data_IF_879140679396
#
_entry.id   IF_879140679396
#
_cell.length_a   1.000
_cell.length_b   1.000
_cell.length_c   1.000
_cell.angle_alpha   90.00
_cell.angle_beta   90.00
_cell.angle_gamma   90.00
#
_symmetry.space_group_name_H-M   'P 1'
#
loop_
_entity.id
_entity.type
_entity.pdbx_description
1 polymer ?
#
# COMPACT_ATOMS: atom_id res chain seq x y z
N UNK A 1 -0.45 33.92 -27.96
CA UNK A 1 0.78 33.91 -27.21
C UNK A 1 1.07 34.52 -26.12
N UNK A 2 1.13 33.03 -25.35
CA UNK A 2 1.27 33.33 -24.11
C UNK A 2 2.88 33.75 -23.40
N UNK A 3 2.95 34.51 -22.83
CA UNK A 3 4.48 35.14 -21.99
C UNK A 3 5.08 33.95 -21.41
N UNK A 4 5.67 32.82 -22.27
CA UNK A 4 6.44 32.04 -21.88
C UNK A 4 7.46 32.80 -20.64
N UNK A 5 7.12 32.28 -19.44
CA UNK A 5 7.76 32.82 -18.08
C UNK A 5 8.68 31.76 -18.19
N UNK A 6 9.99 32.62 -18.73
CA UNK A 6 11.51 32.38 -18.32
C UNK A 6 11.86 31.61 -16.92
N UNK A 7 11.85 30.39 -16.62
CA UNK A 7 11.89 29.50 -15.74
C UNK A 7 13.72 29.83 -15.02
N UNK A 8 13.85 30.14 -13.60
CA UNK A 8 15.03 30.54 -13.36
C UNK A 8 15.53 28.72 -12.75
N UNK A 9 16.58 28.67 -13.86
CA UNK A 9 17.77 27.05 -13.76
C UNK A 9 18.04 27.28 -12.34
N UNK A 10 18.64 26.00 -11.55
CA UNK A 10 18.12 24.80 -12.00
C UNK A 10 16.93 25.18 -11.26
N UNK A 11 15.64 23.95 -11.81
CA UNK A 11 14.12 23.96 -11.66
C UNK A 11 13.75 22.35 -11.81
N UNK A 12 13.00 22.56 -11.28
CA UNK A 12 12.06 20.75 -11.25
C UNK A 12 10.62 21.25 -11.92
N UNK A 13 10.14 20.95 -12.79
CA UNK A 13 8.84 21.31 -13.43
C UNK A 13 8.07 19.96 -13.52
N UNK A 14 6.87 20.28 -12.70
CA UNK A 14 5.96 19.47 -13.09
C UNK A 14 4.78 20.08 -14.28
N UNK A 15 4.71 18.88 -15.16
CA UNK A 15 3.74 18.36 -16.16
C UNK A 15 2.84 18.08 -15.51
N UNK A 16 1.67 18.93 -15.27
CA UNK A 16 0.35 18.71 -14.36
C UNK A 16 -0.54 17.36 -15.14
N UNK A 17 -0.55 17.64 -16.45
CA UNK A 17 -1.12 17.22 -17.57
C UNK A 17 -1.06 15.41 -17.88
N UNK A 18 0.44 15.48 -17.39
CA UNK A 18 0.86 13.77 -17.51
C UNK A 18 0.52 13.34 -16.33
N UNK A 19 1.07 13.39 -15.11
CA UNK A 19 0.43 13.60 -14.15
C UNK A 19 -1.06 13.21 -14.19
N UNK A 20 -1.69 13.93 -14.40
CA UNK A 20 -3.16 13.57 -14.53
C UNK A 20 -3.67 12.36 -15.49
N UNK A 21 -2.65 12.11 -16.62
CA UNK A 21 -3.27 10.85 -17.53
C UNK A 21 -2.77 9.54 -16.36
N UNK A 22 -1.94 9.64 -15.72
CA UNK A 22 -1.12 8.92 -14.77
C UNK A 22 -2.00 8.13 -13.66
N UNK A 23 -2.45 9.34 -13.09
CA UNK A 23 -3.35 9.36 -12.15
C UNK A 23 -4.63 8.75 -12.64
N UNK A 24 -5.20 8.83 -13.25
CA UNK A 24 -6.41 8.98 -14.55
C UNK A 24 -6.21 7.02 -14.75
N UNK A 25 -5.30 7.12 -15.20
CA UNK A 25 -4.94 5.56 -15.95
C UNK A 25 -5.28 4.56 -14.60
N UNK A 26 -4.38 4.92 -13.35
CA UNK A 26 -4.51 3.81 -12.61
C UNK A 26 -5.54 3.75 -11.63
N UNK A 27 -6.78 4.99 -11.50
CA UNK A 27 -7.84 5.00 -10.98
C UNK A 27 -8.58 3.74 -11.82
N UNK A 28 -8.86 3.97 -13.46
CA UNK A 28 -9.36 3.49 -13.93
C UNK A 28 -9.17 1.97 -14.12
N UNK A 29 -7.80 1.60 -14.13
CA UNK A 29 -7.27 0.00 -14.28
C UNK A 29 -7.69 -0.66 -12.94
N UNK A 30 -7.66 0.14 -11.60
CA UNK A 30 -8.12 -0.51 -10.51
C UNK A 30 -9.57 -0.66 -10.15
N UNK A 31 -10.31 0.55 -10.67
CA UNK A 31 -11.72 0.15 -11.18
C UNK A 31 -12.51 -0.64 -11.67
N UNK A 32 -11.99 -1.19 -12.81
CA UNK A 32 -12.24 -1.50 -13.81
C UNK A 32 -12.51 -3.45 -13.10
N UNK A 33 -11.40 -3.79 -12.18
CA UNK A 33 -11.79 -4.98 -11.19
C UNK A 33 -12.33 -5.01 -10.30
N UNK A 34 -12.06 -4.02 -9.62
CA UNK A 34 -12.68 -3.55 -7.67
C UNK A 34 -13.41 -2.47 -7.76
N UNK A 35 -14.86 -2.41 -8.03
CA UNK A 35 -15.11 -0.70 -8.13
C UNK A 35 -14.81 -0.06 -6.64
N UNK A 36 -14.64 -0.30 -5.37
CA UNK A 36 -14.50 0.52 -4.82
C UNK A 36 -12.73 0.30 -3.93
N UNK A 37 -12.07 0.11 -4.96
CA UNK A 37 -10.97 -0.31 -4.84
C UNK A 37 -10.02 1.06 -4.22
N UNK A 38 -9.25 1.19 -3.49
CA UNK A 38 -8.37 2.35 -2.70
C UNK A 38 -6.82 2.30 -3.17
N UNK A 39 -6.30 3.19 -3.85
CA UNK A 39 -5.41 3.97 -4.41
C UNK A 39 -5.32 5.04 -3.15
N UNK A 40 -3.59 4.43 -2.88
CA UNK A 40 -3.42 5.22 -2.21
C UNK A 40 -1.76 6.23 -2.71
N UNK A 41 -2.07 7.47 -1.98
CA UNK A 41 -0.53 8.47 -3.02
C UNK A 41 0.91 7.97 -1.71
N UNK A 42 1.68 7.20 -2.36
CA UNK A 42 2.94 6.78 -1.10
C UNK A 42 3.52 7.85 -1.04
N UNK A 43 3.45 8.61 0.30
CA UNK A 43 4.02 9.85 0.35
C UNK A 43 5.87 10.03 0.67
N UNK A 44 6.60 8.62 0.76
CA UNK A 44 7.94 9.08 1.25
C UNK A 44 8.14 9.16 -0.57
N UNK A 45 7.43 8.67 -1.77
CA UNK A 45 7.94 8.83 -2.86
C UNK A 45 8.37 10.33 -3.44
N UNK A 46 7.71 11.19 -2.90
CA UNK A 46 7.51 12.35 -3.12
C UNK A 46 6.50 13.38 -2.36
N UNK A 47 7.24 14.11 -1.26
CA UNK A 47 6.02 14.52 0.35
C UNK A 47 5.79 15.73 -0.31
N UNK A 48 6.52 16.60 -0.94
CA UNK A 48 5.93 17.93 -0.74
C UNK A 48 4.44 18.13 -1.38
N UNK A 49 4.15 19.30 -0.77
CA UNK A 49 2.62 19.95 -0.02
C UNK A 49 2.07 20.08 -1.31
N UNK A 50 2.71 20.24 -2.35
CA UNK A 50 1.62 20.24 -3.03
C UNK A 50 1.14 19.68 -4.03
N UNK A 51 1.95 18.60 -3.83
CA UNK A 51 1.50 17.03 -4.99
C UNK A 51 0.81 16.51 -4.52
N UNK A 52 0.93 16.27 -2.84
CA UNK A 52 0.40 15.78 -2.28
C UNK A 52 -1.62 16.29 -1.94
N UNK A 53 -1.25 17.46 -2.03
CA UNK A 53 -2.52 17.60 -1.99
C UNK A 53 -3.55 18.16 -3.72
N UNK A 54 -2.78 17.57 -4.68
CA UNK A 54 -3.02 17.74 -6.31
C UNK A 54 -3.46 16.03 -6.06
N UNK A 55 -3.09 15.36 -5.46
CA UNK A 55 -3.47 13.92 -5.11
C UNK A 55 -4.42 13.35 -4.51
N UNK A 56 -4.97 14.29 -3.50
CA UNK A 56 -6.06 14.36 -2.51
C UNK A 56 -7.09 15.21 -3.52
N UNK A 57 -6.93 16.36 -4.17
CA UNK A 57 -7.95 16.27 -5.19
C UNK A 57 -8.18 15.77 -6.19
N UNK A 58 -7.50 14.78 -6.50
CA UNK A 58 -7.82 13.52 -7.46
C UNK A 58 -8.53 12.49 -7.00
N UNK A 59 -8.62 12.43 -5.69
CA UNK A 59 -9.50 11.80 -4.70
C UNK A 59 -8.71 10.36 -4.30
N UNK A 60 -7.11 10.44 -4.15
CA UNK A 60 -6.33 9.47 -4.11
C UNK A 60 -6.04 9.52 -2.41
N UNK A 61 -6.38 8.22 -1.96
CA UNK A 61 -6.09 8.17 -0.32
C UNK A 61 -4.31 8.79 0.13
N UNK A 62 -4.14 9.07 1.44
CA UNK A 62 -2.80 9.46 1.74
C UNK A 62 -2.12 8.09 2.27
N UNK A 63 -1.06 7.10 1.69
CA UNK A 63 -0.39 6.17 2.24
C UNK A 63 1.06 6.92 2.69
N UNK A 64 0.56 6.79 3.98
CA UNK A 64 2.20 7.30 4.98
C UNK A 64 2.79 6.04 5.84
N UNK A 65 4.50 6.41 5.97
CA UNK A 65 5.02 5.58 6.40
C UNK A 65 5.87 5.41 7.95
N UNK A 66 5.40 7.01 8.40
CA UNK A 66 5.58 7.26 9.53
C UNK A 66 5.14 8.14 10.37
N UNK A 67 5.27 8.77 11.50
CA UNK A 67 4.29 9.92 12.44
C UNK A 67 4.44 11.30 11.86
N UNK A 68 5.70 11.61 10.74
CA UNK A 68 5.87 13.05 10.37
C UNK A 68 4.72 13.34 9.16
N UNK A 69 4.86 11.86 8.40
CA UNK A 69 3.97 11.82 7.13
C UNK A 69 2.69 11.60 7.58
N UNK A 70 2.35 11.00 8.77
CA UNK A 70 0.68 11.14 9.05
C UNK A 70 0.39 12.36 9.81
N UNK A 71 1.28 13.07 10.61
CA UNK A 71 0.48 14.50 10.64
C UNK A 71 0.54 15.22 9.41
N UNK A 72 1.94 15.02 8.38
CA UNK A 72 1.34 15.93 7.13
C UNK A 72 0.14 15.70 6.81
N UNK A 73 0.00 14.19 6.46
CA UNK A 73 -1.33 14.14 5.44
C UNK A 73 -2.78 14.98 6.98
N UNK A 74 -2.49 15.36 8.31
CA UNK A 74 -3.85 15.59 8.71
C UNK A 74 -3.48 16.76 8.64
N UNK A 75 -2.75 17.74 8.72
CA UNK A 75 -2.47 18.88 8.25
C UNK A 75 -2.75 19.51 6.73
N UNK A 76 -2.73 18.92 6.01
CA UNK A 76 -3.04 18.84 4.36
C UNK A 76 -4.11 18.71 4.24
N UNK A 77 -5.13 18.32 5.43
CA UNK A 77 -6.86 18.03 5.69
C UNK A 77 -7.26 16.57 4.74
N UNK A 78 -6.35 15.64 4.94
CA UNK A 78 -6.78 14.17 4.64
C UNK A 78 -7.63 13.85 6.04
N UNK A 79 -9.06 13.44 5.86
CA UNK A 79 -9.74 12.63 7.04
C UNK A 79 -9.19 11.77 7.50
N UNK A 80 -9.12 10.63 9.25
CA UNK A 80 -8.45 9.85 9.20
C UNK A 80 -8.40 8.66 8.87
N UNK A 81 -10.25 7.67 8.35
CA UNK A 81 -10.23 6.89 7.37
C UNK A 81 -10.22 7.50 5.47
N UNK A 82 -9.06 8.22 5.93
CA UNK A 82 -9.00 8.13 4.32
C UNK A 82 -6.94 8.06 4.34
N UNK A 83 -6.37 7.92 5.30
CA UNK A 83 -4.95 7.44 5.53
C UNK A 83 -5.10 5.74 5.53
N UNK A 84 -3.83 5.43 5.19
CA UNK A 84 -3.43 3.98 4.81
C UNK A 84 -2.18 4.35 5.77
N UNK A 85 -1.55 3.20 7.46
CA UNK A 85 -0.32 4.08 7.93
C UNK A 85 0.01 3.00 7.83
N UNK A 86 1.39 2.84 6.95
CA UNK A 86 2.10 1.85 6.99
C UNK A 86 3.59 1.98 7.67
N UNK A 87 4.24 0.90 7.49
CA UNK A 87 6.00 0.63 8.16
C UNK A 87 6.25 1.03 9.20
N UNK A 88 7.31 0.75 10.13
CA UNK A 88 7.58 0.38 11.24
C UNK A 88 8.25 1.28 11.80
N UNK A 89 8.05 2.80 11.51
CA UNK A 89 8.64 3.63 11.91
C UNK A 89 7.42 4.90 12.38
N UNK A 90 6.40 3.87 13.06
CA UNK A 90 5.24 4.40 13.56
C UNK A 90 5.26 5.01 15.39
N UNK A 91 5.21 6.07 15.46
CA UNK A 91 5.31 6.65 16.87
C UNK A 91 3.41 6.34 17.33
N UNK A 92 4.06 5.58 18.85
CA UNK A 92 2.91 4.80 19.63
C UNK A 92 1.86 5.46 19.71
N UNK A 93 1.81 7.06 19.89
CA UNK A 93 0.68 7.90 20.07
C UNK A 93 -0.54 8.00 18.73
N UNK A 94 0.16 8.16 17.69
CA UNK A 94 -0.12 8.23 16.28
C UNK A 94 -0.60 6.93 15.90
N UNK A 95 0.15 5.76 16.15
CA UNK A 95 -0.84 4.67 15.73
C UNK A 95 -1.92 4.34 16.86
N UNK A 96 -2.26 4.75 18.21
CA UNK A 96 -3.27 4.22 18.32
C UNK A 96 -4.38 5.09 18.11
N UNK A 97 -3.73 6.85 18.23
CA UNK A 97 -4.77 7.70 17.11
C UNK A 97 -5.43 7.09 16.04
N UNK A 98 -4.46 6.71 15.05
CA UNK A 98 -5.28 5.86 14.07
C UNK A 98 -5.79 5.00 13.90
N UNK A 99 -5.90 3.63 14.60
CA UNK A 99 -6.36 2.84 14.96
C UNK A 99 -8.02 3.17 15.42
N UNK A 100 -7.55 4.58 16.51
CA UNK A 100 -9.25 4.81 17.14
C UNK A 100 -10.40 5.68 16.49
N UNK A 101 -9.58 5.92 15.09
CA UNK A 101 -10.80 6.58 14.33
C UNK A 101 -10.33 6.18 12.87
N UNK A 102 -10.63 5.07 12.69
CA UNK A 102 -10.88 4.51 11.57
C UNK A 102 -10.06 4.46 10.07
N UNK A 103 -9.04 4.79 10.35
CA UNK A 103 -7.69 4.85 9.20
C UNK A 103 -7.38 3.56 9.10
N UNK A 104 -6.78 3.15 7.94
CA UNK A 104 -6.42 1.75 7.87
C UNK A 104 -5.04 1.46 8.04
N UNK A 105 -4.44 0.55 9.21
CA UNK A 105 -3.06 0.55 9.73
C UNK A 105 -2.86 -1.25 9.68
N UNK A 106 -1.54 -0.71 8.37
CA UNK A 106 -0.90 -2.32 8.57
C UNK A 106 0.26 -2.86 9.62
N UNK A 107 -0.11 -3.49 10.72
CA UNK A 107 1.12 -3.77 11.72
C UNK A 107 2.04 -4.38 11.08
N UNK A 108 2.93 -3.69 11.32
CA UNK A 108 4.49 -4.19 10.91
C UNK A 108 5.20 -4.67 12.28
N UNK A 109 5.06 -4.87 13.51
CA UNK A 109 6.02 -5.44 14.22
C UNK A 109 5.27 -5.70 15.67
N UNK A 110 6.21 -6.62 16.44
CA UNK A 110 5.45 -7.38 17.94
C UNK A 110 5.31 -5.97 18.25
N UNK A 111 5.97 -5.09 18.70
CA UNK A 111 5.81 -4.11 19.35
C UNK A 111 4.10 -3.03 18.79
N UNK A 112 3.84 -2.84 17.54
CA UNK A 112 2.53 -2.91 17.36
C UNK A 112 1.32 -3.42 17.90
N UNK A 113 1.82 -4.92 17.98
CA UNK A 113 0.55 -5.56 18.05
C UNK A 113 0.57 -5.34 19.55
N UNK A 114 1.00 -5.40 20.36
CA UNK A 114 1.15 -5.06 21.96
C UNK A 114 0.45 -3.53 22.16
N UNK A 115 0.74 -2.30 21.49
CA UNK A 115 -0.17 -1.25 21.15
C UNK A 115 -1.64 -1.37 21.18
N UNK A 116 -2.20 -2.27 20.39
CA UNK A 116 -3.37 -2.78 20.40
C UNK A 116 -4.37 -3.02 21.70
N UNK A 117 -3.47 -3.44 22.38
CA UNK A 117 -4.14 -3.77 23.96
C UNK A 117 -4.28 -2.78 24.99
N UNK A 118 -3.50 -1.60 24.57
CA UNK A 118 -3.92 0.11 25.13
C UNK A 118 -4.53 0.75 24.63
N UNK A 119 -5.39 0.40 22.77
CA UNK A 119 -6.44 0.91 22.26
C UNK A 119 -8.12 0.90 23.13
N UNK A 120 -8.37 2.21 23.23
CA UNK A 120 -9.93 1.87 23.36
C UNK A 120 -10.79 0.36 22.86
N UNK A 121 -11.43 -0.21 23.37
CA UNK A 121 -11.92 -1.67 23.22
C UNK A 121 -12.98 -1.74 22.10
N UNK A 122 -14.16 -0.68 22.21
CA UNK A 122 -15.09 0.01 21.37
C UNK A 122 -14.54 0.03 20.30
N UNK A 123 -13.76 1.04 20.23
CA UNK A 123 -12.71 1.68 18.82
C UNK A 123 -11.97 0.22 18.30
N UNK A 124 -11.49 0.07 18.98
CA UNK A 124 -10.58 -1.16 18.07
C UNK A 124 -11.59 -2.36 17.19
N UNK A 125 -12.62 -2.73 17.99
CA UNK A 125 -13.70 -3.44 17.36
C UNK A 125 -14.30 -2.93 15.79
N UNK A 126 -14.05 -1.58 15.86
CA UNK A 126 -13.94 -1.07 14.02
C UNK A 126 -13.28 -0.86 13.68
N UNK A 127 -11.70 -0.98 13.96
CA UNK A 127 -10.58 -0.78 13.57
C UNK A 127 -10.46 -1.38 12.02
N UNK A 128 -9.59 -0.94 11.14
CA UNK A 128 -9.30 -1.40 9.90
C UNK A 128 -7.92 -1.58 10.22
N UNK A 129 -7.46 -2.79 10.61
CA UNK A 129 -6.38 -3.56 11.05
C UNK A 129 -5.62 -4.34 9.43
N UNK A 130 -4.37 -4.31 9.01
CA UNK A 130 -4.20 -5.64 8.30
C UNK A 130 -2.49 -5.94 9.57
N UNK A 131 -1.97 -6.95 8.81
CA UNK A 131 -0.68 -7.85 9.33
C UNK A 131 0.31 -7.18 7.82
N UNK A 132 1.44 -6.69 7.77
CA UNK A 132 2.36 -6.81 6.95
C UNK A 132 3.09 -8.22 7.11
N UNK A 133 3.05 -8.66 5.76
CA UNK A 133 3.66 -10.11 5.41
C UNK A 133 4.78 -9.94 5.12
N UNK A 134 5.30 -10.42 5.74
CA UNK A 134 6.96 -10.79 4.68
C UNK A 134 7.33 -11.75 4.40
N UNK A 135 7.38 -12.36 2.79
CA UNK A 135 7.83 -13.90 2.14
C UNK A 135 9.35 -13.63 1.41
N UNK A 136 9.62 -14.78 1.26
CA UNK A 136 11.00 -14.57 0.94
C UNK A 136 10.49 -14.80 -1.04
N UNK A 137 10.53 -13.81 -1.66
CA UNK A 137 10.36 -13.15 -3.00
C UNK A 137 10.74 -14.04 -3.81
N UNK A 138 12.68 -14.29 -3.41
CA UNK A 138 13.51 -15.20 -4.37
C UNK A 138 13.66 -16.53 -4.54
N UNK A 139 12.54 -16.96 -3.94
CA UNK A 139 11.69 -18.21 -3.85
C UNK A 139 10.87 -18.77 -4.59
N UNK A 140 9.48 -17.28 -5.04
CA UNK A 140 8.91 -17.23 -6.40
C UNK A 140 9.49 -16.67 -7.67
N UNK A 141 10.64 -15.32 -7.66
CA UNK A 141 10.97 -14.42 -8.67
C UNK A 141 12.72 -14.33 -8.24
N UNK A 142 13.24 -16.05 -8.55
CA UNK A 142 14.93 -15.79 -8.36
C UNK A 142 15.73 -14.85 -9.49
N UNK A 143 16.25 -14.04 -8.81
CA UNK A 143 17.05 -12.73 -9.49
C UNK A 143 16.34 -11.39 -9.37
N UNK A 144 15.05 -11.51 -8.50
CA UNK A 144 13.80 -10.01 -8.80
C UNK A 144 13.71 -9.13 -7.50
N UNK A 145 14.41 -10.17 -6.42
CA UNK A 145 14.16 -9.29 -4.47
C UNK A 145 16.02 -8.53 -4.80
N UNK A 146 15.37 -7.39 -4.16
CA UNK A 146 16.50 -6.29 -3.70
C UNK A 146 17.07 -7.02 -2.71
N UNK A 147 16.46 -7.57 -1.84
CA UNK A 147 17.23 -8.43 -0.72
C UNK A 147 17.68 -9.61 -0.85
N UNK A 148 17.80 -10.05 -1.94
CA UNK A 148 18.35 -11.91 -2.29
C UNK A 148 17.44 -12.55 -1.69
N UNK A 149 18.33 -13.59 -0.64
CA UNK A 149 18.13 -14.40 0.30
C UNK A 149 18.11 -14.07 1.95
N UNK A 150 18.11 -13.04 1.83
CA UNK A 150 18.23 -12.00 2.84
C UNK A 150 16.60 -12.02 3.63
N UNK A 151 16.15 -12.15 4.69
CA UNK A 151 15.07 -11.96 5.32
C UNK A 151 14.37 -10.88 5.24
N UNK A 152 13.35 -10.02 4.98
CA UNK A 152 12.91 -8.58 4.62
C UNK A 152 12.77 -7.76 6.03
N UNK A 153 12.78 -7.09 6.12
CA UNK A 153 13.53 -6.52 7.17
C UNK A 153 11.68 -5.55 7.86
N UNK A 154 10.71 -6.01 6.92
CA UNK A 154 9.81 -5.12 7.63
C UNK A 154 8.56 -6.27 7.68
N UNK A 155 7.55 -6.08 8.44
CA UNK A 155 6.61 -7.00 8.63
C UNK A 155 6.81 -8.51 9.38
N UNK A 156 5.52 -9.21 9.26
CA UNK A 156 6.18 -10.70 10.58
C UNK A 156 5.95 -11.92 8.64
N UNK A 157 7.21 -12.69 8.70
CA UNK A 157 7.65 -13.41 8.22
C UNK A 157 6.69 -14.70 8.17
N UNK A 158 6.38 -15.00 7.05
CA UNK A 158 5.43 -16.17 6.80
C UNK A 158 5.87 -17.44 6.69
N UNK A 159 7.47 -17.37 5.95
CA UNK A 159 8.21 -18.75 6.22
C UNK A 159 8.73 -19.36 7.90
N UNK A 160 9.00 -18.21 8.87
CA UNK A 160 9.67 -18.32 9.74
C UNK A 160 8.72 -18.66 10.87
N UNK A 161 6.80 -18.37 10.48
CA UNK A 161 6.36 -18.45 11.23
C UNK A 161 5.95 -17.15 12.26
N UNK A 162 6.38 -16.01 12.31
CA UNK A 162 6.51 -14.78 12.97
C UNK A 162 5.13 -14.60 13.05
N UNK A 163 4.21 -14.32 11.23
CA UNK A 163 3.24 -14.72 10.66
C UNK A 163 1.49 -14.89 11.57
N UNK A 164 2.32 -16.27 11.44
CA UNK A 164 1.28 -17.52 12.66
C UNK A 164 0.95 -16.99 14.01
N UNK A 165 2.56 -16.62 14.24
CA UNK A 165 2.54 -15.92 15.89
C UNK A 165 1.43 -14.76 15.90
N UNK A 166 1.75 -13.72 14.86
CA UNK A 166 0.43 -12.60 14.78
C UNK A 166 -0.66 -12.85 14.73
N UNK A 167 -0.94 -13.54 13.56
CA UNK A 167 -2.40 -14.21 13.58
C UNK A 167 -3.18 -14.82 14.72
N UNK A 168 -2.15 -15.36 15.10
CA UNK A 168 -2.77 -16.02 16.75
C UNK A 168 -2.65 -15.25 18.06
N UNK A 169 -1.63 -13.99 17.76
CA UNK A 169 -1.99 -13.06 19.05
C UNK A 169 -3.35 -12.11 18.87
N UNK A 170 -3.63 -12.43 17.28
CA UNK A 170 -5.26 -11.67 17.01
C UNK A 170 -6.47 -12.01 17.59
N UNK A 171 -6.44 -13.14 17.72
CA UNK A 171 -7.55 -14.24 17.76
C UNK A 171 -7.34 -14.22 18.86
N UNK A 172 -6.49 -14.53 19.75
CA UNK A 172 -6.72 -14.78 21.38
C UNK A 172 -6.49 -13.32 21.76
N UNK A 173 -6.82 -12.66 21.44
CA UNK A 173 -7.20 -10.61 22.27
C UNK A 173 -8.38 -10.14 21.83
N UNK A 174 -8.86 -11.60 20.09
CA UNK A 174 -10.64 -10.96 19.89
C UNK A 174 -9.85 -9.33 19.21
N UNK A 175 -9.10 -9.71 18.18
CA UNK A 175 -8.88 -8.45 17.89
C UNK A 175 -9.09 -9.36 15.85
N UNK A 176 -10.29 -8.36 15.37
CA UNK A 176 -10.62 -8.65 14.58
C UNK A 176 -9.04 -8.12 13.00
N UNK A 177 -8.85 -9.06 12.53
CA UNK A 177 -8.27 -8.79 11.22
C UNK A 177 -8.76 -8.73 10.04
N UNK A 178 -8.81 -7.44 9.48
CA UNK A 178 -9.41 -7.11 8.55
C UNK A 178 -8.43 -6.99 7.15
N UNK A 179 -7.36 -7.08 6.99
CA UNK A 179 -6.26 -7.36 5.81
C UNK A 179 -4.70 -8.02 5.85
N UNK A 180 -4.23 -7.69 4.63
CA UNK A 180 -3.23 -8.34 4.76
C UNK A 180 -2.57 -7.22 3.69
N UNK A 181 -1.01 -6.82 4.04
CA UNK A 181 -0.66 -6.18 3.31
C UNK A 181 1.28 -6.64 2.63
N UNK A 182 0.66 -6.95 1.42
CA UNK A 182 2.23 -7.31 0.97
C UNK A 182 3.01 -6.56 -0.13
N UNK A 183 3.83 -5.67 0.19
CA UNK A 183 4.91 -5.23 0.05
C UNK A 183 6.13 -5.71 -0.69
N UNK A 184 7.16 -5.65 -1.91
CA UNK A 184 8.24 -6.79 -1.88
C UNK A 184 8.86 -5.22 -2.89
N UNK A 185 10.04 -4.97 -2.15
CA UNK A 185 10.99 -4.21 -3.04
C UNK A 185 12.13 -5.22 -4.11
N UNK A 186 11.83 -4.69 -5.25
CA UNK A 186 11.90 -5.63 -6.60
C UNK A 186 12.92 -4.41 -7.26
N UNK A 187 13.68 -5.40 -7.66
CA UNK A 187 14.71 -4.99 -9.04
C UNK A 187 14.41 -4.39 -10.32
N UNK A 188 13.30 -5.38 -10.51
CA UNK A 188 12.87 -5.67 -11.85
C UNK A 188 11.60 -4.81 -12.00
N UNK A 189 10.45 -4.58 -11.36
CA UNK A 189 8.98 -4.37 -11.08
C UNK A 189 8.26 -4.91 -12.13
N UNK A 190 8.35 -6.19 -12.65
CA UNK A 190 7.72 -7.39 -13.14
C UNK A 190 6.78 -8.15 -12.86
N UNK A 191 5.82 -8.56 -13.64
CA UNK A 191 4.46 -9.17 -13.42
C UNK A 191 4.48 -10.36 -12.57
N UNK A 192 5.87 -11.03 -12.74
CA UNK A 192 6.17 -12.32 -11.86
C UNK A 192 5.97 -12.04 -10.44
N UNK A 193 6.42 -11.06 -9.92
CA UNK A 193 6.69 -10.21 -8.32
C UNK A 193 4.84 -10.37 -7.96
N UNK A 194 4.05 -9.47 -8.92
CA UNK A 194 2.58 -9.46 -8.55
C UNK A 194 2.06 -10.80 -8.68
N UNK A 195 2.47 -11.76 -9.55
CA UNK A 195 1.48 -13.31 -9.44
C UNK A 195 2.34 -13.62 -8.31
N UNK A 196 3.52 -13.44 -7.68
CA UNK A 196 3.77 -13.99 -6.36
C UNK A 196 3.19 -13.10 -5.29
N UNK A 197 3.31 -12.15 -5.09
CA UNK A 197 2.46 -11.42 -3.96
C UNK A 197 1.12 -11.82 -4.21
N UNK A 198 0.23 -12.09 -5.39
CA UNK A 198 -1.14 -12.44 -5.14
C UNK A 198 -1.39 -14.19 -4.69
N UNK A 199 -0.68 -15.06 -5.45
CA UNK A 199 -0.61 -16.32 -4.71
C UNK A 199 0.08 -16.06 -3.35
N UNK A 200 1.17 -16.21 -3.11
CA UNK A 200 0.86 -15.78 -1.44
C UNK A 200 -0.10 -14.89 -0.64
N UNK A 201 -0.83 -14.32 -0.99
CA UNK A 201 -2.09 -13.40 -0.32
C UNK A 201 -2.94 -14.57 -0.58
N UNK A 202 -3.32 -15.53 -1.74
CA UNK A 202 -4.15 -16.62 -2.12
C UNK A 202 -3.80 -17.86 -0.46
N UNK A 203 -2.48 -18.46 -0.66
CA UNK A 203 -2.11 -19.19 0.34
C UNK A 203 -2.24 -18.95 1.48
N UNK A 204 -1.76 -18.07 2.17
CA UNK A 204 -2.00 -17.85 3.57
C UNK A 204 -4.05 -16.92 3.62
N UNK A 205 -4.44 -16.56 3.22
CA UNK A 205 -6.05 -17.11 3.70
C UNK A 205 -6.59 -18.16 3.36
N UNK A 206 -6.32 -18.97 2.37
CA UNK A 206 -6.74 -20.38 2.59
C UNK A 206 -6.23 -21.18 3.71
N UNK A 207 -4.94 -21.01 4.18
CA UNK A 207 -3.90 -22.00 5.18
C UNK A 207 -4.30 -21.39 6.60
N UNK A 208 -5.01 -20.07 6.59
CA UNK A 208 -5.32 -19.62 7.69
C UNK A 208 -7.09 -19.22 7.88
N UNK A 209 -7.69 -19.50 6.85
CA UNK A 209 -9.23 -18.93 7.00
C UNK A 209 -9.56 -17.80 6.89
N UNK A 210 -8.84 -16.75 6.67
CA UNK A 210 -8.91 -15.32 6.72
C UNK A 210 -10.02 -15.02 6.13
N UNK A 211 -11.01 -14.27 6.79
CA UNK A 211 -12.31 -13.30 6.01
C UNK A 211 -11.86 -11.70 6.14
N UNK A 212 -11.19 -11.53 4.88
CA UNK A 212 -11.03 -10.10 4.65
C UNK A 212 -11.21 -9.07 4.05
N UNK A 213 -11.93 -8.09 4.84
CA UNK A 213 -11.99 -6.65 3.73
C UNK A 213 -11.51 -5.83 2.71
N UNK A 214 -9.61 -6.44 2.73
CA UNK A 214 -9.16 -6.05 1.80
C UNK A 214 -7.77 -6.81 2.08
N UNK A 215 -7.11 -6.88 1.09
CA UNK A 215 -5.19 -7.18 0.63
C UNK A 215 -4.88 -6.13 -0.27
N UNK A 216 -3.85 -5.61 0.54
CA UNK A 216 -2.82 -4.05 -0.01
C UNK A 216 -1.80 -4.78 -0.65
N UNK A 217 -1.74 -4.81 -1.39
CA UNK A 217 -0.48 -5.37 -2.72
C UNK A 217 0.38 -4.47 -2.72
N UNK A 218 0.82 -3.18 -1.93
CA UNK A 218 1.52 -2.13 -2.26
C UNK A 218 1.81 -1.41 -3.16
N UNK A 219 2.58 -0.64 -3.61
CA UNK A 219 3.24 0.15 -4.50
C UNK A 219 4.25 -0.70 -5.59
N UNK A 220 5.11 -0.13 -6.14
CA UNK A 220 6.29 -0.51 -7.51
C UNK A 220 6.11 -0.87 -8.80
N UNK A 221 4.79 0.00 -9.41
CA UNK A 221 4.08 -0.33 -10.58
C UNK A 221 5.56 0.47 -11.62
N UNK A 222 5.27 0.26 -12.83
CA UNK A 222 5.55 1.39 -14.07
C UNK A 222 4.17 2.23 -14.48
N UNK A 223 4.73 3.50 -14.45
CA UNK A 223 3.54 4.01 -15.55
C UNK A 223 3.68 4.84 -16.30
N UNK A 224 3.52 4.96 -17.29
CA UNK A 224 3.81 5.87 -18.47
C UNK A 224 5.09 5.57 -19.51
N UNK A 225 5.55 3.86 -18.69
CA UNK A 225 6.74 3.97 -19.52
C UNK A 225 6.39 3.05 -20.77
N UNK A 226 6.89 3.46 -21.77
CA UNK A 226 6.56 2.47 -23.13
C UNK A 226 7.50 0.86 -22.75
N UNK A 227 6.80 -0.17 -23.18
CA UNK A 227 7.65 -1.18 -23.80
C UNK A 227 7.38 -1.75 -21.90
N UNK A 228 6.73 -1.25 -21.26
CA UNK A 228 7.12 -1.76 -19.16
C UNK A 228 5.30 -2.18 -19.20
N UNK A 229 4.91 -2.99 -18.48
CA UNK A 229 3.63 -3.42 -18.20
C UNK A 229 2.91 -2.06 -17.52
N UNK A 230 1.27 -2.09 -18.33
CA UNK A 230 0.75 -0.84 -17.32
C UNK A 230 -0.26 -1.13 -16.46
N UNK A 231 -0.88 -0.07 -15.96
CA UNK A 231 -1.61 -0.18 -14.35
C UNK A 231 -2.80 -1.50 -14.99
N UNK A 232 -3.30 -1.82 -16.05
CA UNK A 232 -4.24 -2.75 -15.99
C UNK A 232 -4.17 -4.32 -16.29
N UNK A 233 -2.37 -4.10 -16.66
CA UNK A 233 -1.82 -5.53 -16.51
C UNK A 233 -1.55 -5.76 -15.52
N UNK A 234 -1.26 -5.62 -14.37
CA UNK A 234 -0.57 -5.82 -12.75
C UNK A 234 -2.10 -6.48 -12.27
N UNK A 235 -3.00 -5.43 -12.34
CA UNK A 235 -4.45 -5.07 -11.94
C UNK A 235 -5.48 -6.56 -12.30
N UNK A 236 -5.32 -6.64 -13.46
CA UNK A 236 -6.12 -7.88 -14.66
C UNK A 236 -5.05 -9.27 -13.83
N UNK A 237 -3.94 -9.07 -13.90
CA UNK A 237 -3.41 -10.47 -13.52
C UNK A 237 -3.48 -10.84 -11.69
N UNK A 238 -3.57 -10.54 -10.66
CA UNK A 238 -3.67 -9.71 -9.73
C UNK A 238 -5.85 -10.40 -9.23
N UNK A 239 -6.26 -9.92 -10.30
CA UNK A 239 -7.60 -9.77 -10.19
C UNK A 239 -7.75 -11.82 -10.84
N UNK A 240 -7.10 -12.07 -11.34
CA UNK A 240 -7.75 -13.48 -11.89
C UNK A 240 -6.80 -14.17 -11.38
N UNK A 241 -6.10 -14.09 -10.36
CA UNK A 241 -5.40 -14.90 -9.41
C UNK A 241 -6.64 -14.77 -7.98
N UNK A 242 -6.55 -13.90 -7.74
CA UNK A 242 -7.35 -13.90 -6.69
C UNK A 242 -9.16 -14.22 -6.94
N UNK A 243 -9.56 -14.42 -8.44
CA UNK A 243 -10.84 -14.37 -8.66
C UNK A 243 -10.67 -16.30 -8.23
N UNK A 244 -9.60 -17.41 -8.35
CA UNK A 244 -9.51 -18.32 -7.59
C UNK A 244 -9.93 -19.10 -6.30
N UNK A 245 -9.94 -17.82 -5.34
CA UNK A 245 -10.33 -18.13 -4.11
C UNK A 245 -11.77 -17.20 -4.08
N UNK A 246 -12.32 -17.92 -3.27
CA UNK A 246 -13.62 -17.78 -2.83
C UNK A 246 -13.58 -17.11 -1.64
N UNK A 247 -12.15 -17.03 -0.73
CA UNK A 247 -12.15 -16.62 0.07
C UNK A 247 -12.08 -15.15 0.00
N UNK A 248 -11.27 -14.83 -1.04
CA UNK A 248 -11.18 -13.14 -1.61
C UNK A 248 -12.59 -12.71 -2.52
N UNK A 249 -13.54 -13.49 -2.90
CA UNK A 249 -14.54 -12.91 -3.53
C UNK A 249 -15.08 -11.32 -3.19
N UNK A 250 -15.41 -10.78 -2.16
CA UNK A 250 -15.78 -9.50 -1.18
C UNK A 250 -14.53 -9.00 -1.27
N UNK A 251 -13.65 -9.03 -1.22
CA UNK A 251 -12.57 -8.43 -0.63
C UNK A 251 -11.99 -6.74 -1.65
N UNK A 252 -11.57 -6.19 -0.90
CA UNK A 252 -11.17 -5.34 -1.98
C UNK A 252 -10.16 -5.27 -1.85
N UNK A 253 -9.01 -4.44 -2.95
CA UNK A 253 -7.53 -4.06 -3.20
C UNK A 253 -7.33 -3.03 -2.67
N UNK A 254 -6.13 -2.63 -2.16
CA UNK A 254 -5.37 -1.26 -2.12
C UNK A 254 -3.96 -1.44 -2.82
N UNK A 255 -3.83 -0.73 -3.41
CA UNK A 255 -2.57 -0.10 -4.34
C UNK A 255 -1.80 0.73 -3.78
N UNK A 256 -0.52 1.28 -3.84
CA UNK A 256 0.17 2.51 -3.51
C UNK A 256 0.94 3.02 -4.23
N UNK A 257 0.32 3.38 -5.56
CA UNK A 257 1.35 3.76 -6.63
C UNK A 257 2.09 5.87 -5.86
N UNK A 258 3.25 5.66 -6.13
CA UNK A 258 4.34 6.38 -5.88
C UNK A 258 4.87 6.99 -7.36
N UNK A 259 5.86 6.59 -7.54
CA UNK A 259 6.61 7.32 -9.39
C UNK A 259 6.06 6.97 -9.94
N UNK A 260 5.17 5.92 -10.01
CA UNK A 260 4.28 5.14 -11.35
C UNK A 260 3.06 6.42 -11.86
N UNK A 261 2.77 7.43 -10.51
CA UNK A 261 2.04 8.33 -11.34
C UNK A 261 2.27 9.93 -10.95
N UNK A 262 3.83 9.81 -10.64
CA UNK A 262 3.62 11.44 -11.01
C UNK A 262 5.77 11.05 -11.93
N UNK A 263 6.38 10.16 -12.15
CA UNK A 263 7.72 10.17 -12.53
C UNK A 263 7.71 10.64 -13.83
N UNK A 264 7.16 10.45 -13.96
CA UNK A 264 6.99 10.96 -15.69
C UNK A 264 6.91 12.22 -16.34
N UNK A 265 5.86 12.67 -15.05
CA UNK A 265 5.40 14.17 -15.21
C UNK A 265 6.19 15.08 -14.29
N UNK A 266 7.87 14.91 -14.31
CA UNK A 266 8.89 15.53 -13.47
C UNK A 266 9.65 15.57 -14.96
N UNK A 267 10.00 16.89 -15.03
CA UNK A 267 11.43 17.08 -15.97
C UNK A 267 12.54 17.84 -15.00
N UNK A 268 13.75 18.01 -15.39
CA UNK A 268 14.59 18.78 -15.00
C UNK A 268 15.40 19.68 -15.87
#
# INVERSE_FOLDING_TARGET
MEKGHMLNTPCFVINTEIVESLVEDAILSVRKFWPNGIIGYSFKTNNLPWIISYMKEKGLWAEVVSSDEFQLAKELGYSLNRIIFNGPAKGKMEFIEAVENGTIVNIDSKRELKWLLECDAEKLKKSKLGLRVNFCLEEYCPGESQCGNEDGRFGFSYETGDLAQAIDFCHNHNIHLSGLHLHCSSKTRSLNIYKAIAEVAVKIVREYNLQLQFVDVGGGYFGGVSDKPSFRNYFELIHNIFSTEKLLENTNIIVEPGMSVIGAGIDY
#
